data_IF_669729037513
#
_entry.id   IF_669729037513
#
_cell.length_a   1.000
_cell.length_b   1.000
_cell.length_c   1.000
_cell.angle_alpha   90.00
_cell.angle_beta   90.00
_cell.angle_gamma   90.00
#
_symmetry.space_group_name_H-M   'P 1'
#
loop_
_entity.id
_entity.type
_entity.pdbx_description
1 polymer ?
#
# COMPACT_ATOMS: atom_id res chain seq x y z
N UNK A 1 -11.69 -29.57 -11.18
CA UNK A 1 -10.24 -29.10 -12.54
C UNK A 1 -9.01 -28.94 -11.86
N UNK A 2 -7.84 -29.17 -12.21
CA UNK A 2 -6.57 -29.03 -11.91
C UNK A 2 -5.84 -27.59 -12.65
N UNK A 3 -5.86 -26.40 -11.59
CA UNK A 3 -5.36 -25.92 -12.49
C UNK A 3 -3.92 -25.49 -12.50
N UNK A 4 -3.31 -26.05 -13.65
CA UNK A 4 -1.87 -26.10 -13.95
C UNK A 4 -1.28 -24.38 -14.04
N UNK A 5 -1.51 -23.95 -14.18
CA UNK A 5 -0.48 -22.70 -14.76
C UNK A 5 -1.23 -21.34 -14.02
N UNK A 6 -0.12 -20.09 -13.25
CA UNK A 6 -0.09 -19.67 -13.27
C UNK A 6 0.67 -18.28 -13.02
N UNK A 7 0.03 -17.22 -12.82
CA UNK A 7 0.71 -15.86 -13.14
C UNK A 7 0.33 -14.81 -12.27
N UNK A 8 1.64 -14.32 -11.78
CA UNK A 8 1.48 -13.02 -10.80
C UNK A 8 2.19 -11.80 -10.48
N UNK A 9 1.24 -11.06 -10.22
CA UNK A 9 3.07 -9.85 -10.65
C UNK A 9 2.33 -8.78 -9.24
N UNK A 10 2.91 -7.81 -8.88
CA UNK A 10 3.20 -6.43 -8.34
C UNK A 10 2.04 -5.35 -9.55
N UNK A 11 0.76 -4.84 -8.73
CA UNK A 11 0.31 -4.28 -9.39
C UNK A 11 1.16 -2.46 -8.91
N UNK A 12 0.88 -1.32 -9.63
CA UNK A 12 1.91 -0.31 -9.24
C UNK A 12 1.11 0.58 -8.22
N UNK A 13 1.38 1.19 -7.45
CA UNK A 13 0.31 2.60 -7.36
C UNK A 13 -0.53 3.51 -8.22
N UNK A 14 -1.91 3.49 -8.26
CA UNK A 14 -2.62 3.76 -8.95
C UNK A 14 -4.21 4.37 -8.97
N UNK A 15 -4.90 4.92 -9.53
CA UNK A 15 -5.84 6.03 -9.42
C UNK A 15 -7.21 4.80 -9.97
N UNK A 16 -8.27 5.02 -8.86
CA UNK A 16 -9.17 4.09 -9.97
C UNK A 16 -10.49 5.22 -9.78
N UNK A 17 -11.16 4.80 -11.30
CA UNK A 17 -12.18 5.24 -11.54
C UNK A 17 -12.96 4.65 -12.43
N UNK A 18 -14.33 5.14 -12.80
CA UNK A 18 -15.32 4.48 -12.85
C UNK A 18 -15.08 3.72 -14.45
N UNK A 19 -14.11 4.07 -15.64
CA UNK A 19 -13.40 3.69 -16.84
C UNK A 19 -12.70 2.37 -16.38
N UNK A 20 -12.42 2.23 -14.78
CA UNK A 20 -11.17 0.98 -15.21
C UNK A 20 -12.20 -0.04 -14.51
N UNK A 21 -12.87 0.21 -13.60
CA UNK A 21 -14.07 -0.80 -13.48
C UNK A 21 -14.98 -1.07 -14.66
N UNK A 22 -15.31 0.02 -15.57
CA UNK A 22 -15.86 -0.68 -16.79
C UNK A 22 -15.18 -1.63 -17.71
N UNK A 23 -13.78 -1.12 -17.60
CA UNK A 23 -12.69 -2.00 -18.81
C UNK A 23 -12.90 -3.22 -17.90
N UNK A 24 -12.11 -2.97 -16.78
CA UNK A 24 -12.46 -4.35 -15.82
C UNK A 24 -13.13 -5.73 -16.18
N UNK A 25 -14.49 -5.12 -16.12
CA UNK A 25 -15.85 -5.98 -16.34
C UNK A 25 -15.78 -6.55 -18.09
N UNK A 26 -15.06 -5.22 -18.73
CA UNK A 26 -15.45 -5.80 -19.98
C UNK A 26 -14.26 -7.30 -20.01
N UNK A 27 -13.00 -7.23 -19.65
CA UNK A 27 -12.04 -8.17 -19.41
C UNK A 27 -12.94 -9.51 -19.12
N UNK A 28 -13.42 -9.37 -17.61
CA UNK A 28 -14.00 -10.48 -17.47
C UNK A 28 -15.29 -11.49 -18.25
N UNK A 29 -15.94 -10.31 -19.00
CA UNK A 29 -16.98 -10.59 -19.64
C UNK A 29 -16.43 -11.65 -21.06
N UNK A 30 -15.52 -11.36 -21.39
CA UNK A 30 -14.83 -11.99 -22.75
C UNK A 30 -15.32 -13.46 -23.01
N UNK A 31 -15.45 -14.07 -22.11
CA UNK A 31 -15.26 -15.54 -22.25
C UNK A 31 -16.63 -15.63 -21.76
N UNK A 32 -17.72 -15.28 -21.27
CA UNK A 32 -19.32 -15.73 -20.86
C UNK A 32 -19.72 -15.37 -20.02
N UNK A 33 -20.12 -16.46 -19.26
CA UNK A 33 -20.71 -16.17 -18.34
C UNK A 33 -19.10 -16.30 -16.71
N UNK A 34 -19.21 -15.52 -15.68
CA UNK A 34 -18.41 -15.58 -14.61
C UNK A 34 -19.22 -15.09 -13.58
N UNK A 35 -18.31 -15.98 -12.41
CA UNK A 35 -18.76 -15.61 -10.87
C UNK A 35 -18.06 -14.49 -10.32
N UNK A 36 -18.17 -13.39 -9.50
CA UNK A 36 -17.63 -12.33 -8.97
C UNK A 36 -17.77 -11.96 -7.17
N UNK A 37 -16.85 -11.79 -6.66
CA UNK A 37 -16.89 -11.22 -5.56
C UNK A 37 -15.95 -10.41 -5.11
N UNK A 38 -16.20 -9.10 -4.59
CA UNK A 38 -15.54 -8.08 -4.40
C UNK A 38 -15.64 -7.63 -2.29
N UNK A 39 -14.18 -7.01 -2.07
CA UNK A 39 -14.46 -6.82 -0.76
C UNK A 39 -13.67 -5.42 -0.34
N UNK A 40 -14.51 -4.43 0.17
CA UNK A 40 -14.04 -3.55 0.47
C UNK A 40 -13.41 -2.96 1.74
N UNK A 41 -12.32 -2.18 2.29
CA UNK A 41 -12.30 -2.33 3.80
C UNK A 41 -12.49 -0.30 3.66
N UNK A 42 -12.61 -0.25 4.94
CA UNK A 42 -13.12 0.77 5.35
C UNK A 42 -12.34 1.50 6.76
N UNK A 43 -11.50 1.24 7.22
CA UNK A 43 -10.94 1.43 7.80
C UNK A 43 -9.75 2.29 8.22
N UNK A 44 -9.15 3.05 8.48
CA UNK A 44 -8.14 4.34 8.36
C UNK A 44 -6.81 4.05 9.59
N UNK A 45 -6.90 2.77 9.96
CA UNK A 45 -5.79 2.39 10.78
C UNK A 45 -4.62 2.02 9.95
N UNK A 46 -3.24 3.47 8.93
CA UNK A 46 -2.96 3.07 8.31
C UNK A 46 -1.57 2.29 8.92
N UNK A 47 -1.55 2.36 10.08
CA UNK A 47 -0.44 1.86 10.95
C UNK A 47 -0.45 0.64 11.11
N UNK A 48 -1.62 -0.08 11.42
CA UNK A 48 -2.09 -1.34 11.41
C UNK A 48 -1.64 -1.66 12.95
N UNK A 49 -1.81 -0.73 13.87
CA UNK A 49 -1.19 -0.80 15.09
C UNK A 49 -2.41 -1.23 16.27
N UNK A 50 -3.48 -0.89 15.46
CA UNK A 50 -4.89 -1.40 16.86
C UNK A 50 -4.91 -3.09 16.59
N UNK A 51 -4.90 -3.14 17.91
CA UNK A 51 -5.26 -5.01 18.01
C UNK A 51 -6.46 -5.13 17.99
N UNK A 52 -7.48 -4.73 16.78
CA UNK A 52 -8.62 -5.55 15.87
C UNK A 52 -7.81 -6.27 15.02
N UNK A 53 -8.54 -7.86 15.52
CA UNK A 53 -7.53 -9.22 14.58
C UNK A 53 -7.87 -9.08 13.26
N UNK A 54 -9.41 -8.36 12.88
CA UNK A 54 -9.75 -8.10 11.40
C UNK A 54 -10.48 -6.87 11.08
N UNK A 55 -9.88 -5.99 9.97
CA UNK A 55 -10.59 -4.85 9.66
C UNK A 55 -11.69 -4.86 9.17
N UNK A 56 -12.53 -4.10 9.18
CA UNK A 56 -14.16 -4.38 8.95
C UNK A 56 -13.87 -4.08 7.53
N UNK A 57 -14.22 -5.77 7.23
CA UNK A 57 -14.45 -5.40 5.43
C UNK A 57 -16.23 -5.52 5.05
N UNK A 58 -16.60 -4.71 4.25
CA UNK A 58 -17.81 -5.17 3.37
C UNK A 58 -17.69 -6.03 2.21
N UNK A 59 -18.48 -7.14 1.79
CA UNK A 59 -18.88 -7.48 0.92
C UNK A 59 -19.63 -6.62 0.04
N UNK A 60 -19.02 -6.80 -1.23
CA UNK A 60 -20.11 -5.92 -2.31
C UNK A 60 -20.91 -6.72 -3.19
N UNK A 61 -22.33 -6.98 -3.35
CA UNK A 61 -22.94 -7.49 -3.70
C UNK A 61 -23.35 -7.04 -5.11
N UNK A 62 -22.92 -5.84 -5.61
CA UNK A 62 -23.47 -5.30 -7.58
C UNK A 62 -22.31 -4.54 -7.80
N UNK A 63 -22.10 -4.74 -9.16
CA UNK A 63 -20.75 -4.11 -9.38
C UNK A 63 -20.77 -2.10 -9.55
N UNK A 64 -22.06 -2.19 -9.40
CA UNK A 64 -22.41 -0.56 -9.60
C UNK A 64 -22.72 -0.27 -7.91
N UNK A 65 -22.80 -1.19 -7.06
CA UNK A 65 -22.57 -0.76 -5.37
C UNK A 65 -20.81 -0.50 -5.52
N UNK A 66 -19.94 -1.77 -5.71
CA UNK A 66 -18.82 -1.58 -5.94
C UNK A 66 -18.23 -0.14 -6.35
N UNK A 67 -18.89 0.55 -7.30
CA UNK A 67 -18.41 1.67 -8.28
C UNK A 67 -19.17 3.20 -6.87
N UNK A 68 -20.39 3.09 -6.95
CA UNK A 68 -20.53 3.96 -5.93
C UNK A 68 -20.15 3.97 -4.52
N UNK A 69 -20.04 3.13 -4.02
CA UNK A 69 -19.05 2.53 -2.30
C UNK A 69 -18.08 3.64 -2.94
N UNK A 70 -17.36 2.79 -3.72
CA UNK A 70 -15.83 3.59 -4.21
C UNK A 70 -15.71 5.07 -4.52
N UNK A 71 -16.36 5.76 -4.68
CA UNK A 71 -16.65 6.63 -5.40
C UNK A 71 -17.23 7.75 -4.02
N UNK A 72 -17.71 7.12 -3.05
CA UNK A 72 -18.33 7.82 -1.55
C UNK A 72 -16.80 8.01 -0.63
N UNK A 73 -16.17 6.82 -1.11
CA UNK A 73 -14.95 6.74 0.04
C UNK A 73 -14.20 7.87 0.08
N UNK A 74 -13.89 8.50 1.11
CA UNK A 74 -12.90 9.28 1.14
C UNK A 74 -11.40 8.82 0.72
N UNK A 75 -11.52 7.77 1.34
CA UNK A 75 -9.96 6.66 1.14
C UNK A 75 -10.63 5.12 1.14
N UNK A 76 -10.15 4.57 0.30
CA UNK A 76 -10.22 2.85 0.21
C UNK A 76 -9.47 2.29 0.60
N UNK A 77 -9.35 1.46 2.24
CA UNK A 77 -8.08 0.85 2.57
C UNK A 77 -7.63 -0.14 2.07
N UNK A 78 -8.18 -1.52 1.72
CA UNK A 78 -8.53 -2.61 0.35
C UNK A 78 -9.46 -2.48 -0.41
N UNK A 79 -8.87 -2.99 -1.15
CA UNK A 79 -10.14 -3.56 -1.92
C UNK A 79 -9.49 -4.65 -2.73
N UNK A 80 -10.17 -6.22 -2.63
CA UNK A 80 -9.97 -7.26 -2.95
C UNK A 80 -11.46 -7.50 -3.86
N UNK A 81 -10.90 -7.83 -5.20
CA UNK A 81 -11.63 -8.38 -6.22
C UNK A 81 -10.85 -10.10 -6.97
N UNK A 82 -12.53 -10.89 -6.94
CA UNK A 82 -12.08 -12.34 -7.42
C UNK A 82 -13.07 -13.02 -8.24
N UNK A 83 -12.95 -13.24 -9.44
CA UNK A 83 -13.42 -13.67 -10.69
C UNK A 83 -12.80 -15.13 -10.91
N UNK A 84 -14.25 -15.63 -10.85
CA UNK A 84 -14.14 -17.21 -11.68
C UNK A 84 -14.59 -17.17 -12.72
N UNK A 85 -14.36 -17.38 -13.74
CA UNK A 85 -14.91 -17.96 -15.37
C UNK A 85 -14.78 -19.96 -14.95
N UNK A 86 -15.71 -20.19 -15.12
CA UNK A 86 -15.81 -21.90 -15.37
C UNK A 86 -14.87 -22.32 -16.51
N UNK A 87 -14.70 -23.84 -16.18
CA UNK A 87 -13.72 -23.93 -16.95
C UNK A 87 -12.36 -23.50 -17.46
N UNK A 88 -12.39 -22.39 -17.01
CA UNK A 88 -11.31 -21.47 -17.40
C UNK A 88 -10.02 -21.31 -16.25
N UNK A 89 -10.48 -20.87 -15.52
CA UNK A 89 -9.63 -20.38 -14.38
C UNK A 89 -10.28 -19.12 -13.37
N UNK A 90 -9.24 -18.34 -12.48
CA UNK A 90 -9.96 -17.56 -11.19
C UNK A 90 -8.30 -16.39 -11.60
N UNK A 91 -9.31 -15.17 -11.32
CA UNK A 91 -8.28 -13.78 -11.19
C UNK A 91 -8.57 -13.44 -9.83
N UNK A 92 -7.57 -12.90 -9.72
CA UNK A 92 -7.71 -12.70 -7.66
C UNK A 92 -6.75 -11.10 -8.17
N UNK A 93 -7.39 -9.91 -7.95
CA UNK A 93 -6.77 -8.60 -7.69
C UNK A 93 -6.72 -8.38 -5.81
N UNK A 94 -5.98 -7.55 -5.42
CA UNK A 94 -5.81 -7.01 -4.06
C UNK A 94 -4.73 -6.23 -4.41
N UNK A 95 -5.68 -4.57 -3.81
CA UNK A 95 -4.97 -4.15 -3.00
C UNK A 95 -4.91 -3.10 -1.86
N UNK A 96 -4.15 -2.59 -1.85
CA UNK A 96 -4.27 -2.06 0.09
C UNK A 96 -3.21 -0.96 0.28
N UNK A 97 -3.88 -0.03 0.92
CA UNK A 97 -3.65 1.73 1.56
C UNK A 97 -3.10 1.56 3.18
N UNK A 98 -2.40 0.24 3.70
CA UNK A 98 -1.86 0.27 5.07
C UNK A 98 -0.54 -0.31 4.84
N UNK A 99 0.11 0.09 6.08
CA UNK A 99 1.50 -0.78 6.00
C UNK A 99 1.43 -2.03 6.31
N UNK A 100 2.50 -3.07 5.11
CA UNK A 100 3.05 -2.62 4.31
C UNK A 100 1.96 -2.39 2.90
N UNK A 101 1.84 -1.18 2.32
CA UNK A 101 1.34 -0.75 1.32
C UNK A 101 1.07 -1.75 -0.53
N UNK A 102 0.44 -2.44 -1.05
CA UNK A 102 0.85 -2.96 -1.87
C UNK A 102 -0.44 -3.38 -2.81
N UNK A 103 0.16 -3.47 -4.07
CA UNK A 103 -1.11 -4.00 -5.01
C UNK A 103 -0.82 -5.89 -5.61
N UNK A 104 -1.56 -6.35 -5.87
CA UNK A 104 -0.94 -7.58 -7.08
C UNK A 104 -2.61 -8.65 -7.15
N UNK A 105 -1.84 -8.70 -8.87
CA UNK A 105 -2.75 -9.68 -9.31
C UNK A 105 -2.01 -10.89 -9.50
N UNK A 106 -2.80 -12.00 -9.18
CA UNK A 106 -2.56 -13.39 -9.89
C UNK A 106 -3.87 -13.85 -10.83
N UNK A 107 -3.49 -14.51 -11.65
CA UNK A 107 -4.04 -15.46 -12.93
C UNK A 107 -4.13 -16.94 -12.70
N UNK A 108 -5.31 -17.57 -12.18
CA UNK A 108 -4.68 -19.07 -12.46
C UNK A 108 -5.54 -19.84 -13.19
N UNK A 109 -5.52 -20.44 -13.65
CA UNK A 109 -5.91 -21.26 -14.82
C UNK A 109 -5.64 -22.79 -15.78
N UNK A 110 -6.58 -23.53 -16.26
CA UNK A 110 -5.85 -24.69 -16.79
C UNK A 110 -5.73 -24.28 -18.02
N UNK A 111 -5.46 -23.52 -18.89
CA UNK A 111 -5.00 -22.84 -19.92
C UNK A 111 -3.87 -21.51 -20.30
N UNK A 112 -2.65 -22.27 -20.30
CA UNK A 112 -1.79 -21.66 -20.03
C UNK A 112 -1.87 -19.69 -21.24
N UNK A 113 -2.58 -20.20 -22.17
CA UNK A 113 -2.51 -19.06 -22.87
C UNK A 113 -3.48 -18.11 -22.88
N UNK A 114 -4.97 -18.28 -22.01
CA UNK A 114 -5.99 -17.93 -21.31
C UNK A 114 -5.23 -17.21 -19.96
N UNK A 115 -4.30 -17.48 -19.26
CA UNK A 115 -3.74 -16.88 -18.40
C UNK A 115 -2.88 -15.88 -18.42
N UNK A 116 -2.22 -15.97 -19.74
CA UNK A 116 -1.27 -14.81 -20.03
C UNK A 116 -2.08 -13.62 -20.62
N UNK A 117 -3.36 -14.13 -21.26
CA UNK A 117 -3.94 -12.87 -21.80
C UNK A 117 -4.78 -11.69 -21.37
N UNK A 118 -5.64 -12.88 -19.86
CA UNK A 118 -5.75 -12.31 -18.66
C UNK A 118 -4.93 -11.52 -18.31
N UNK A 119 -3.86 -12.53 -18.00
CA UNK A 119 -2.89 -11.25 -16.64
C UNK A 119 -2.74 -10.22 -17.77
N UNK A 120 -2.17 -10.18 -19.21
CA UNK A 120 -1.70 -8.84 -19.44
C UNK A 120 -2.55 -7.75 -19.49
N UNK A 121 -3.38 -8.42 -19.90
CA UNK A 121 -5.05 -7.35 -19.70
C UNK A 121 -5.61 -6.34 -18.68
N UNK A 122 -5.41 -7.52 -17.58
CA UNK A 122 -5.56 -6.92 -16.24
C UNK A 122 -4.26 -6.24 -15.85
N UNK A 123 -3.36 -6.10 -16.34
CA UNK A 123 -1.65 -5.49 -15.87
C UNK A 123 -1.84 -4.35 -16.52
N UNK A 124 -2.21 -4.12 -17.78
CA UNK A 124 -2.40 -2.91 -18.74
C UNK A 124 -3.02 -2.01 -18.64
N UNK A 125 -4.29 -2.07 -17.77
CA UNK A 125 -5.26 -1.66 -17.24
C UNK A 125 -4.62 -0.49 -16.06
N UNK A 126 -3.78 -1.22 -14.99
CA UNK A 126 -3.33 -0.69 -13.81
C UNK A 126 -2.17 -0.05 -14.42
N UNK A 127 -1.19 -0.36 -15.51
CA UNK A 127 -0.09 0.06 -15.86
C UNK A 127 -0.24 1.77 -16.43
N UNK A 128 -1.59 1.61 -17.42
CA UNK A 128 -2.04 2.64 -17.99
C UNK A 128 -2.47 3.70 -17.07
N UNK A 129 -2.92 3.49 -15.59
CA UNK A 129 -3.45 4.59 -14.46
C UNK A 129 -2.14 4.56 -13.09
N UNK A 130 -0.92 4.01 -13.94
CA UNK A 130 0.29 4.41 -12.65
C UNK A 130 0.59 5.70 -12.50
N UNK A 131 0.76 5.89 -10.83
CA UNK A 131 1.44 7.14 -10.43
C UNK A 131 2.98 6.46 -10.24
N UNK A 132 3.61 7.28 -10.90
CA UNK A 132 4.88 6.80 -11.08
C UNK A 132 5.53 7.46 -9.29
N UNK A 133 5.60 8.55 -8.72
CA UNK A 133 5.89 9.00 -7.46
C UNK A 133 5.58 7.86 -6.60
N UNK A 134 3.78 7.84 -6.57
CA UNK A 134 3.52 6.90 -5.28
C UNK A 134 4.06 5.51 -5.74
N UNK A 135 4.17 5.00 -6.77
CA UNK A 135 4.62 4.01 -6.67
C UNK A 135 6.14 3.69 -6.80
N UNK A 136 7.04 4.74 -6.88
CA UNK A 136 8.30 4.74 -6.12
C UNK A 136 8.71 5.01 -4.91
N UNK A 137 7.51 5.90 -4.41
CA UNK A 137 7.39 5.97 -2.79
C UNK A 137 7.65 4.45 -1.97
N UNK A 138 6.59 3.45 -2.80
CA UNK A 138 5.95 2.23 -1.97
C UNK A 138 6.95 0.58 -2.64
N UNK A 139 7.79 1.71 -3.22
CA UNK A 139 9.04 0.57 -3.58
C UNK A 139 9.95 0.38 -2.02
N UNK A 140 10.04 -0.97 -1.88
CA UNK A 140 11.24 -1.22 -0.88
C UNK A 140 12.03 0.15 -0.23
N UNK A 141 13.28 0.10 -1.23
CA UNK A 141 13.74 1.63 -1.23
C UNK A 141 13.32 3.27 -1.11
N UNK A 142 12.35 3.23 -1.32
CA UNK A 142 11.54 4.51 -1.34
C UNK A 142 10.65 4.47 -0.09
N UNK A 143 10.06 3.24 0.55
CA UNK A 143 9.73 3.60 2.31
C UNK A 143 10.76 2.94 3.21
N UNK A 144 11.74 2.31 2.68
CA UNK A 144 13.24 2.58 3.85
C UNK A 144 13.64 4.14 3.64
N UNK A 145 13.72 5.06 3.12
CA UNK A 145 13.68 6.18 3.09
C UNK A 145 13.41 7.16 4.26
N UNK A 146 12.11 7.13 3.71
CA UNK A 146 10.53 7.18 4.61
C UNK A 146 10.89 7.20 5.72
N UNK A 147 10.84 5.65 6.37
CA UNK A 147 11.09 5.02 7.46
C UNK A 147 11.58 5.39 8.50
N UNK A 148 12.73 5.27 8.01
CA UNK A 148 14.42 5.27 8.07
C UNK A 148 15.28 6.23 8.24
N UNK A 149 15.96 6.33 7.10
CA UNK A 149 16.66 7.46 6.84
C UNK A 149 16.76 9.16 6.78
N UNK A 150 15.22 9.34 6.86
CA UNK A 150 14.61 10.36 7.38
C UNK A 150 14.69 11.03 8.75
N UNK A 151 14.09 10.23 9.26
CA UNK A 151 13.64 10.34 11.08
C UNK A 151 15.29 9.85 11.54
N UNK A 152 15.54 9.01 11.26
CA UNK A 152 17.28 9.01 12.38
C UNK A 152 17.82 10.07 11.83
N UNK A 153 17.94 10.15 10.34
CA UNK A 153 19.30 11.46 9.86
C UNK A 153 18.54 12.84 10.73
N UNK A 154 17.42 13.12 10.63
CA UNK A 154 17.17 14.19 10.82
C UNK A 154 17.29 14.77 12.88
N UNK A 155 16.48 13.40 13.43
CA UNK A 155 16.62 13.33 14.86
C UNK A 155 17.81 13.48 15.60
N UNK A 156 19.43 12.75 14.88
CA UNK A 156 20.33 13.05 14.65
C UNK A 156 21.03 14.24 14.80
N UNK A 157 20.68 14.83 13.92
CA UNK A 157 21.21 16.24 13.57
C UNK A 157 20.64 16.82 14.69
N UNK A 158 19.35 17.55 15.52
CA UNK A 158 18.67 18.03 15.84
C UNK A 158 19.43 17.47 17.24
N UNK A 159 19.43 16.49 17.86
CA UNK A 159 19.87 15.68 19.01
C UNK A 159 21.57 16.99 19.16
N UNK A 160 22.19 16.57 18.13
CA UNK A 160 23.55 16.54 18.35
C UNK A 160 23.61 18.11 18.21
N UNK A 161 22.99 19.17 17.66
CA UNK A 161 22.67 20.24 17.81
C UNK A 161 22.26 20.61 19.80
N UNK A 162 21.19 19.82 19.71
CA UNK A 162 21.15 20.42 20.86
C UNK A 162 21.99 20.03 22.47
N UNK A 163 23.12 19.20 22.04
CA UNK A 163 23.87 18.38 22.94
C UNK A 163 24.69 19.56 23.01
N UNK A 164 24.96 20.15 21.68
CA UNK A 164 26.53 21.22 21.41
C UNK A 164 26.23 22.33 22.26
N UNK A 165 24.47 22.90 22.24
CA UNK A 165 24.36 24.33 22.82
C UNK A 165 24.10 24.19 23.88
N UNK A 166 23.19 22.78 24.73
CA UNK A 166 22.96 22.98 25.76
C UNK A 166 23.56 22.18 26.98
N UNK A 167 24.94 21.69 26.57
CA UNK A 167 25.58 20.94 28.10
C UNK A 167 27.21 21.61 27.81
N UNK A 168 27.95 22.42 28.57
CA UNK A 168 28.82 23.36 29.08
C UNK A 168 30.18 22.28 28.20
N UNK A 169 31.07 23.32 28.11
CA UNK A 169 32.46 22.30 27.55
C UNK A 169 33.05 21.87 28.48
N UNK A 170 32.77 22.75 29.75
CA UNK A 170 33.39 21.41 31.28
C UNK A 170 33.10 20.15 30.97
N UNK A 171 31.61 19.71 30.60
CA UNK A 171 31.01 18.33 31.38
C UNK A 171 31.24 17.64 29.93
N UNK A 172 31.69 18.07 28.63
CA UNK A 172 31.90 17.22 27.39
C UNK A 172 33.22 17.02 27.97
N UNK A 173 34.50 17.31 28.78
CA UNK A 173 36.12 16.98 28.73
C UNK A 173 35.59 15.96 29.78
N UNK A 174 34.77 15.70 30.45
CA UNK A 174 34.62 14.90 31.80
C UNK A 174 34.14 13.31 31.35
N UNK A 175 34.39 12.46 32.10
CA UNK A 175 33.58 10.95 32.27
C UNK A 175 32.38 11.06 32.28
N UNK A 176 31.32 12.09 32.16
CA UNK A 176 29.93 12.29 32.23
C UNK A 176 29.56 12.00 30.68
N UNK A 177 30.87 12.33 29.78
CA UNK A 177 30.44 12.34 28.28
C UNK A 177 29.98 10.90 27.62
N UNK A 178 29.88 10.27 28.57
CA UNK A 178 29.68 8.81 27.91
C UNK A 178 28.24 8.97 28.16
N UNK A 179 27.59 9.15 29.15
CA UNK A 179 26.81 9.03 30.20
C UNK A 179 25.69 9.85 29.12
N UNK A 180 25.99 11.20 28.59
CA UNK A 180 25.60 11.99 27.62
C UNK A 180 25.33 11.48 26.29
N UNK A 181 26.50 10.39 26.09
CA UNK A 181 26.29 10.03 24.86
C UNK A 181 25.03 8.93 24.95
N UNK A 182 25.11 8.09 25.74
CA UNK A 182 24.36 7.12 25.72
C UNK A 182 22.99 7.80 25.64
N UNK A 183 22.57 8.45 26.50
CA UNK A 183 21.35 9.31 26.56
C UNK A 183 21.08 9.90 25.07
N UNK A 184 22.08 10.94 24.40
CA UNK A 184 21.75 11.59 23.07
C UNK A 184 21.24 10.49 22.59
N UNK A 185 21.73 9.07 22.50
CA UNK A 185 21.37 8.04 21.40
C UNK A 185 20.15 7.69 21.32
N UNK A 186 19.92 7.36 22.89
CA UNK A 186 18.20 7.04 23.36
C UNK A 186 17.18 8.13 23.14
N UNK A 187 17.30 9.31 23.25
CA UNK A 187 16.75 10.33 22.83
C UNK A 187 16.46 10.30 21.19
N UNK A 188 17.70 10.25 20.51
CA UNK A 188 17.89 10.52 19.00
C UNK A 188 16.88 9.31 18.62
N UNK A 189 17.03 7.72 18.61
CA UNK A 189 16.27 6.41 18.52
C UNK A 189 14.93 6.56 18.99
N UNK A 190 14.36 7.27 19.98
CA UNK A 190 13.16 7.19 20.44
C UNK A 190 11.99 8.47 19.65
N UNK A 191 12.99 9.82 19.11
CA UNK A 191 12.92 11.01 18.54
C UNK A 191 12.41 10.44 17.20
N UNK A 192 13.19 9.54 16.80
CA UNK A 192 13.09 9.32 15.53
C UNK A 192 12.28 7.91 15.00
N UNK A 193 11.79 7.58 15.74
CA UNK A 193 10.34 6.30 15.89
C UNK A 193 8.90 7.07 15.66
N UNK A 194 8.95 8.11 16.69
CA UNK A 194 7.90 9.28 16.03
C UNK A 194 7.41 9.80 15.26
N UNK A 195 8.96 10.45 14.66
CA UNK A 195 9.32 11.15 13.28
C UNK A 195 8.83 10.08 12.21
N UNK A 196 9.31 8.79 12.34
CA UNK A 196 9.11 8.23 11.32
C UNK A 196 7.59 7.68 10.88
N UNK A 197 6.44 7.10 12.24
CA UNK A 197 5.31 7.25 12.31
C UNK A 197 4.46 8.46 11.85
N UNK A 198 4.91 9.41 12.10
CA UNK A 198 4.25 10.73 11.25
C UNK A 198 4.75 10.58 9.79
N UNK A 199 5.86 10.41 9.32
CA UNK A 199 5.98 10.64 8.03
C UNK A 199 5.38 9.43 7.43
N UNK A 200 5.41 8.45 8.06
CA UNK A 200 4.95 7.26 7.25
C UNK A 200 2.66 7.88 6.87
N UNK A 201 2.35 8.00 8.30
CA UNK A 201 0.81 8.17 8.40
C UNK A 201 0.99 9.49 7.00
N UNK A 202 2.01 10.49 7.20
CA UNK A 202 1.31 11.98 6.05
C UNK A 202 1.78 11.22 4.78
N UNK A 203 2.60 10.46 4.18
CA UNK A 203 2.88 10.32 3.21
C UNK A 203 1.66 9.63 2.32
N UNK A 204 0.84 8.41 3.69
CA UNK A 204 0.05 7.59 3.30
C UNK A 204 -1.77 8.75 2.88
N UNK A 205 -1.78 9.55 4.09
CA UNK A 205 -2.74 10.72 3.50
C UNK A 205 -2.60 11.36 2.33
N UNK A 206 -1.39 11.87 1.94
CA UNK A 206 -0.69 12.71 0.56
C UNK A 206 -0.75 12.04 -0.41
N UNK A 207 -0.24 10.42 -0.19
CA UNK A 207 0.35 10.01 -1.50
C UNK A 207 -0.05 8.79 -2.30
N UNK A 208 -1.80 8.29 -0.99
CA UNK A 208 -2.17 7.14 -1.00
C UNK A 208 -1.59 5.73 -2.27
N UNK A 209 -1.62 4.58 -1.85
CA UNK A 209 -1.40 3.94 -2.64
C UNK A 209 -2.48 3.30 -4.45
N UNK A 210 -3.32 3.23 -3.67
CA UNK A 210 -4.80 3.86 -4.20
C UNK A 210 -6.30 4.81 -4.10
N UNK A 211 -6.41 5.39 -5.09
CA UNK A 211 -7.04 6.85 -4.54
C UNK A 211 -7.96 6.77 -5.73
N UNK A 212 -9.62 6.40 -5.92
CA UNK A 212 -10.24 7.28 -6.68
C UNK A 212 -10.40 8.35 -6.96
N UNK A 213 -10.42 8.84 -8.11
CA UNK A 213 -10.50 9.88 -8.48
C UNK A 213 -12.05 9.83 -9.65
N UNK A 214 -12.47 11.13 -9.05
CA UNK A 214 -14.03 11.27 -10.02
C UNK A 214 -13.42 12.33 -11.02
N UNK A 215 -13.34 11.76 -12.01
CA UNK A 215 -13.76 12.34 -13.60
C UNK A 215 -15.61 12.62 -13.61
#
# INVERSE_FOLDING_TARGET
MEYNHIEQSRIPACTLDTQLFTKLWSVFSQDGDFLWHATIGENDDLLGKQEQEERPIRTIESWEELIAVAKKMPRIDQLTLTVEVPEKGTIAIALKNFVPCSGKLIVTGAEEQWVNDRFDDCLALFTARKKTFNTLLYTRLGFDVVQTVIPLGSMFIIVLLAAVYFIPIEIRVSEWYWWITGATIIVTLRSAYSVSNWLIVYCMNKYPYIKWQGR
#
